data_IF_844827333771
#
_entry.id   IF_844827333771
#
_cell.length_a   1.000
_cell.length_b   1.000
_cell.length_c   1.000
_cell.angle_alpha   90.00
_cell.angle_beta   90.00
_cell.angle_gamma   90.00
#
_symmetry.space_group_name_H-M   'P 1'
#
loop_
_entity.id
_entity.type
_entity.pdbx_description
1 polymer ?
#
# COMPACT_ATOMS: atom_id res chain seq x y z
N UNK A 1 -21.13 -18.78 -7.08
CA UNK A 1 -20.99 -20.02 -7.75
C UNK A 1 -22.12 -20.50 -6.75
N UNK A 2 -22.05 -21.73 -7.28
CA UNK A 2 -23.16 -22.88 -6.95
C UNK A 2 -22.86 -23.83 -6.07
N UNK A 3 -23.31 -23.95 -5.20
CA UNK A 3 -22.93 -24.85 -4.30
C UNK A 3 -24.40 -26.84 -3.72
N UNK A 4 -23.37 -27.58 -3.47
CA UNK A 4 -24.00 -28.67 -3.20
C UNK A 4 -23.67 -29.35 -1.99
N UNK A 5 -24.57 -29.34 -0.90
CA UNK A 5 -24.29 -29.97 0.14
C UNK A 5 -22.64 -29.08 0.81
N UNK A 6 -22.74 -27.70 0.51
CA UNK A 6 -21.49 -27.07 0.94
C UNK A 6 -19.82 -27.02 0.42
N UNK A 7 -20.15 -28.25 -0.54
CA UNK A 7 -19.26 -28.05 -1.97
C UNK A 7 -19.65 -27.20 -3.21
N UNK A 8 -18.60 -26.17 -3.64
CA UNK A 8 -18.58 -26.16 -5.13
C UNK A 8 -18.76 -26.75 -6.11
N UNK A 9 -19.68 -26.30 -6.99
CA UNK A 9 -19.91 -27.37 -8.21
C UNK A 9 -19.32 -26.15 -9.29
N UNK A 10 -18.80 -26.64 -10.17
CA UNK A 10 -18.04 -25.72 -11.13
C UNK A 10 -18.42 -25.98 -12.13
N UNK A 11 -19.11 -24.79 -13.15
CA UNK A 11 -19.56 -24.81 -14.43
C UNK A 11 -18.67 -25.61 -15.04
N UNK A 12 -19.80 -26.29 -16.12
CA UNK A 12 -19.16 -27.24 -16.98
C UNK A 12 -18.49 -28.47 -16.55
N UNK A 13 -18.63 -29.21 -15.28
CA UNK A 13 -18.47 -30.46 -14.95
C UNK A 13 -19.14 -31.35 -14.31
N UNK A 14 -19.68 -32.40 -14.70
CA UNK A 14 -20.59 -32.65 -14.41
C UNK A 14 -20.25 -33.49 -13.22
N UNK A 15 -21.42 -33.87 -12.50
CA UNK A 15 -20.93 -34.21 -10.68
C UNK A 15 -22.10 -34.64 -10.21
N UNK A 16 -22.25 -35.58 -9.11
CA UNK A 16 -23.05 -36.79 -8.59
C UNK A 16 -23.90 -35.57 -7.23
N UNK A 17 -25.18 -35.96 -6.92
CA UNK A 17 -25.92 -35.74 -5.99
C UNK A 17 -26.68 -37.05 -5.06
N UNK A 18 -27.34 -36.52 -4.19
CA UNK A 18 -27.73 -37.91 -3.39
C UNK A 18 -29.28 -38.27 -4.19
N UNK A 19 -29.84 -37.45 -5.84
CA UNK A 19 -30.91 -37.63 -6.20
C UNK A 19 -30.59 -38.67 -7.88
N UNK A 20 -29.15 -38.32 -7.85
CA UNK A 20 -28.23 -39.25 -9.20
C UNK A 20 -27.29 -38.49 -9.86
N UNK A 21 -27.07 -38.77 -10.78
CA UNK A 21 -25.40 -38.01 -11.65
C UNK A 21 -25.98 -37.07 -12.40
N UNK A 22 -25.32 -35.85 -12.75
CA UNK A 22 -25.61 -34.51 -13.62
C UNK A 22 -24.44 -34.39 -14.27
N UNK A 23 -25.03 -34.43 -15.64
CA UNK A 23 -24.10 -34.30 -16.27
C UNK A 23 -23.23 -32.73 -16.58
N UNK A 24 -22.40 -32.44 -17.54
CA UNK A 24 -21.61 -31.13 -18.40
C UNK A 24 -22.64 -30.05 -17.40
N UNK A 25 -23.66 -30.29 -18.73
CA UNK A 25 -24.39 -29.55 -18.86
C UNK A 25 -25.84 -28.76 -18.02
N UNK A 26 -25.20 -29.21 -16.94
CA UNK A 26 -26.58 -28.99 -15.60
C UNK A 26 -26.71 -27.46 -15.56
N UNK A 27 -26.09 -26.42 -15.94
CA UNK A 27 -25.82 -25.34 -16.41
C UNK A 27 -27.09 -24.65 -16.96
N UNK A 28 -27.84 -25.38 -17.91
CA UNK A 28 -29.14 -25.11 -18.90
C UNK A 28 -30.33 -25.65 -17.91
N UNK A 29 -30.04 -26.11 -17.15
CA UNK A 29 -31.37 -25.96 -15.86
C UNK A 29 -32.19 -24.90 -15.68
N UNK A 30 -33.49 -25.13 -15.34
CA UNK A 30 -33.85 -23.37 -14.78
C UNK A 30 -33.95 -23.61 -13.43
N UNK A 31 -33.88 -22.23 -13.23
CA UNK A 31 -33.36 -22.15 -11.38
C UNK A 31 -34.14 -23.01 -10.32
N UNK A 32 -35.81 -23.42 -10.71
CA UNK A 32 -36.26 -24.43 -9.98
C UNK A 32 -35.58 -25.79 -9.94
N UNK A 33 -35.64 -26.03 -11.32
CA UNK A 33 -34.65 -27.33 -11.22
C UNK A 33 -33.55 -27.58 -10.98
N UNK A 34 -33.17 -26.43 -10.69
CA UNK A 34 -31.04 -26.48 -9.76
C UNK A 34 -31.32 -26.66 -8.55
N UNK A 35 -32.65 -25.80 -7.83
CA UNK A 35 -33.32 -25.80 -6.59
C UNK A 35 -33.56 -27.31 -6.62
N UNK A 36 -34.25 -27.72 -6.49
CA UNK A 36 -34.70 -29.40 -6.13
C UNK A 36 -33.95 -30.34 -6.58
N UNK A 37 -31.90 -30.21 -6.94
CA UNK A 37 -31.43 -30.91 -7.09
C UNK A 37 -30.48 -30.81 -6.01
N UNK A 38 -30.85 -29.61 -5.29
CA UNK A 38 -30.22 -29.49 -4.16
C UNK A 38 -29.15 -28.29 -4.12
N UNK A 39 -28.80 -27.59 -5.07
CA UNK A 39 -28.10 -26.51 -5.80
C UNK A 39 -28.09 -25.55 -5.41
N UNK A 40 -27.63 -24.43 -4.05
CA UNK A 40 -27.85 -23.27 -4.06
C UNK A 40 -27.03 -22.53 -4.49
N UNK A 41 -27.67 -21.35 -5.11
CA UNK A 41 -26.50 -20.35 -5.75
C UNK A 41 -26.49 -19.12 -4.63
N UNK A 42 -24.81 -19.26 -4.27
CA UNK A 42 -24.40 -17.91 -3.71
C UNK A 42 -23.56 -17.07 -4.41
N UNK A 43 -23.84 -16.03 -4.57
CA UNK A 43 -23.19 -14.63 -5.35
C UNK A 43 -21.71 -15.16 -4.29
N UNK A 44 -20.71 -14.73 -4.98
CA UNK A 44 -19.51 -15.01 -5.17
C UNK A 44 -19.38 -13.68 -4.18
N UNK A 45 -18.64 -13.82 -3.14
CA UNK A 45 -18.69 -12.74 -1.89
C UNK A 45 -17.67 -11.25 -2.91
N UNK A 46 -18.32 -10.46 -2.71
CA UNK A 46 -17.73 -9.40 -3.22
C UNK A 46 -16.90 -9.03 -2.54
N UNK A 47 -15.03 -9.58 -2.41
CA UNK A 47 -14.02 -8.80 -1.98
C UNK A 47 -14.39 -7.43 -2.42
N UNK A 48 -14.16 -6.56 -1.78
CA UNK A 48 -14.35 -4.60 -2.05
C UNK A 48 -12.93 -5.00 -2.34
N UNK A 49 -12.37 -4.47 -3.67
CA UNK A 49 -10.83 -3.91 -3.69
C UNK A 49 -10.30 -2.88 -3.03
N UNK A 50 -9.07 -3.01 -2.32
CA UNK A 50 -8.77 -1.99 -1.78
C UNK A 50 -7.06 -2.15 -1.98
N UNK A 51 -6.59 -0.84 -1.72
CA UNK A 51 -5.00 -0.38 -2.06
C UNK A 51 -4.32 -0.89 -0.96
N UNK A 52 -3.36 -1.60 -1.37
CA UNK A 52 -2.57 -2.56 -0.51
C UNK A 52 -1.68 -1.86 0.12
N UNK A 53 -1.09 -0.39 -0.75
CA UNK A 53 -0.46 1.04 -0.06
C UNK A 53 -0.63 1.56 1.72
N UNK A 54 -2.00 1.51 1.55
CA UNK A 54 -3.17 1.78 2.82
C UNK A 54 -3.48 1.09 3.78
N UNK A 55 -3.83 -0.03 3.25
CA UNK A 55 -4.90 -1.07 3.73
C UNK A 55 -3.94 -2.52 3.80
N UNK A 56 -4.37 -3.07 4.81
CA UNK A 56 -3.87 -4.59 5.02
C UNK A 56 -5.13 -5.98 4.53
N UNK A 57 -6.71 -5.34 4.37
CA UNK A 57 -7.48 -6.13 3.84
C UNK A 57 -9.01 -4.86 3.82
N UNK A 58 -9.89 -5.34 2.86
CA UNK A 58 -10.81 -4.45 2.92
C UNK A 58 -11.47 -3.80 3.95
N UNK A 59 -11.12 -2.63 4.50
CA UNK A 59 -12.08 -1.70 5.74
C UNK A 59 -11.11 -2.11 6.49
N UNK A 60 -9.66 -2.03 6.74
CA UNK A 60 -8.59 -2.67 7.66
C UNK A 60 -7.06 -2.07 7.19
N UNK A 61 -7.79 -0.66 8.03
CA UNK A 61 -6.58 0.41 7.79
C UNK A 61 -5.25 -0.20 8.45
N UNK A 62 -3.94 0.17 7.78
CA UNK A 62 -2.25 0.10 8.34
C UNK A 62 -2.17 1.20 8.86
N UNK A 63 -1.71 1.16 10.50
CA UNK A 63 -1.54 2.37 11.07
C UNK A 63 -0.83 3.60 10.78
N UNK A 64 -1.19 4.51 10.99
CA UNK A 64 -0.82 6.08 10.67
C UNK A 64 0.23 6.23 11.11
N UNK A 65 0.60 6.34 12.56
CA UNK A 65 1.67 6.45 13.26
C UNK A 65 2.67 5.19 13.94
N UNK A 66 3.41 5.12 14.62
CA UNK A 66 4.31 3.82 14.75
C UNK A 66 3.59 3.14 15.60
N UNK A 67 3.61 2.26 16.17
CA UNK A 67 3.15 1.06 17.15
C UNK A 67 4.16 0.45 18.24
N UNK A 68 3.82 0.66 19.33
CA UNK A 68 5.18 0.36 20.33
C UNK A 68 4.19 -1.35 20.64
N UNK A 69 4.64 -2.27 20.05
CA UNK A 69 4.53 -3.69 20.28
C UNK A 69 4.28 -3.89 21.66
N UNK A 70 3.68 -5.61 22.13
CA UNK A 70 3.34 -5.73 23.50
C UNK A 70 3.44 -7.25 23.38
N UNK A 71 3.68 -7.86 24.30
CA UNK A 71 3.41 -9.35 24.91
C UNK A 71 1.88 -9.29 24.81
N UNK A 72 1.75 -11.17 25.00
CA UNK A 72 0.23 -11.48 25.49
C UNK A 72 0.11 -10.90 27.24
N UNK A 73 0.27 -10.92 27.83
CA UNK A 73 0.61 -10.13 29.03
C UNK A 73 0.26 -8.78 29.47
N UNK A 74 0.16 -8.13 27.81
CA UNK A 74 0.93 -6.41 28.31
C UNK A 74 1.78 -5.95 28.34
N UNK A 75 2.91 -6.38 28.56
CA UNK A 75 4.37 -5.84 28.81
C UNK A 75 4.63 -5.38 27.50
N UNK A 76 6.06 -4.80 27.42
CA UNK A 76 6.79 -4.29 26.14
C UNK A 76 7.37 -5.57 25.06
N UNK A 77 7.39 -5.13 24.58
CA UNK A 77 8.00 -6.94 23.46
C UNK A 77 9.54 -6.22 23.48
N UNK A 78 10.42 -6.28 23.52
CA UNK A 78 11.62 -6.27 23.90
C UNK A 78 12.52 -7.07 22.81
N UNK A 79 13.35 -6.19 21.59
CA UNK A 79 13.79 -6.92 20.97
C UNK A 79 15.04 -7.55 21.56
N UNK A 80 16.23 -8.41 21.00
CA UNK A 80 17.59 -9.33 21.71
C UNK A 80 18.05 -8.23 21.98
N UNK A 81 18.35 -6.94 21.62
CA UNK A 81 19.17 -5.59 22.62
C UNK A 81 18.60 -5.20 23.85
N UNK A 82 17.15 -5.38 23.91
CA UNK A 82 16.21 -4.66 25.09
C UNK A 82 15.41 -3.68 25.14
N UNK A 83 15.70 -3.11 23.94
CA UNK A 83 14.50 -2.01 23.24
C UNK A 83 13.39 -2.48 22.62
N UNK A 84 12.39 -1.53 22.86
CA UNK A 84 11.08 -2.16 22.75
C UNK A 84 11.00 -1.72 20.97
N UNK A 85 10.22 -3.32 20.83
CA UNK A 85 9.89 -3.40 19.44
C UNK A 85 8.71 -2.30 18.76
N UNK A 86 9.49 -1.72 18.10
CA UNK A 86 8.51 -0.77 16.88
C UNK A 86 7.57 -1.15 15.89
N UNK A 87 6.29 -1.31 15.58
CA UNK A 87 5.73 -1.49 14.00
C UNK A 87 6.14 0.10 13.21
N UNK A 88 6.57 0.07 12.11
CA UNK A 88 6.68 1.50 11.79
C UNK A 88 4.98 1.64 10.89
N UNK A 89 4.41 2.55 11.06
CA UNK A 89 3.31 3.33 10.77
C UNK A 89 3.38 3.64 9.04
N UNK A 90 2.41 4.32 8.30
CA UNK A 90 2.37 4.95 7.17
C UNK A 90 3.52 5.97 6.87
N UNK A 91 3.39 6.74 7.95
CA UNK A 91 4.09 7.90 8.32
C UNK A 91 5.64 8.01 8.04
N UNK A 92 5.99 7.12 8.67
CA UNK A 92 7.41 6.69 9.19
C UNK A 92 7.79 6.04 8.12
N UNK A 93 7.17 5.26 7.24
CA UNK A 93 7.76 4.81 6.37
C UNK A 93 7.92 5.64 4.98
N UNK A 94 6.60 6.67 4.84
CA UNK A 94 7.00 7.52 3.59
C UNK A 94 8.16 8.48 4.00
N UNK A 95 7.85 8.54 5.62
CA UNK A 95 9.59 10.09 5.30
C UNK A 95 10.41 9.02 4.89
N UNK A 96 10.48 7.78 5.39
CA UNK A 96 11.98 7.14 4.90
C UNK A 96 12.30 7.30 3.27
N UNK A 97 10.81 6.96 2.73
CA UNK A 97 11.13 7.29 1.13
C UNK A 97 11.59 7.99 0.80
N UNK A 98 10.84 9.13 1.48
CA UNK A 98 11.24 10.79 0.99
C UNK A 98 12.77 11.38 1.28
N UNK A 99 13.17 10.34 2.29
CA UNK A 99 14.94 10.65 2.33
C UNK A 99 15.54 10.02 1.44
N UNK A 100 15.55 8.60 1.34
CA UNK A 100 15.88 8.22 0.11
C UNK A 100 15.24 8.56 -1.55
N UNK A 101 14.46 9.03 -1.95
CA UNK A 101 14.43 10.36 -3.24
C UNK A 101 15.14 10.92 -3.37
N UNK A 102 15.24 11.60 -1.76
CA UNK A 102 16.05 13.19 -1.89
C UNK A 102 17.86 12.70 -1.39
N UNK A 103 18.09 11.82 -1.16
CA UNK A 103 19.29 11.18 -1.53
C UNK A 103 19.81 10.78 -2.92
N UNK A 104 18.95 9.75 -3.64
CA UNK A 104 18.90 9.91 -5.34
C UNK A 104 19.20 10.91 -6.16
N UNK A 105 18.74 12.15 -5.69
CA UNK A 105 18.57 13.39 -6.39
C UNK A 105 19.59 14.02 -6.48
N UNK A 106 20.33 13.78 -5.00
CA UNK A 106 21.48 14.67 -4.59
C UNK A 106 22.77 14.18 -5.28
N UNK A 107 22.71 12.83 -5.00
CA UNK A 107 24.00 11.90 -5.28
C UNK A 107 24.89 12.31 -6.66
N UNK A 108 24.12 12.72 -8.46
CA UNK A 108 24.60 12.96 -9.21
C UNK A 108 25.44 13.99 -9.18
N UNK A 109 25.32 15.15 -8.32
CA UNK A 109 26.21 16.53 -7.89
C UNK A 109 26.70 16.08 -6.61
N UNK A 110 26.74 15.48 -6.03
CA UNK A 110 27.89 15.57 -4.58
C UNK A 110 29.34 15.29 -4.78
N UNK A 111 29.69 14.90 -5.82
CA UNK A 111 31.31 15.13 -6.26
C UNK A 111 31.45 16.40 -6.35
N UNK A 112 30.51 17.34 -7.10
CA UNK A 112 30.53 18.73 -6.83
C UNK A 112 30.66 19.68 -5.43
N UNK A 113 30.19 19.17 -4.82
CA UNK A 113 30.20 19.86 -3.33
C UNK A 113 31.68 19.27 -2.61
N UNK A 114 32.08 17.87 -2.98
CA UNK A 114 33.23 17.16 -1.88
C UNK A 114 34.33 17.98 -2.90
N UNK A 115 34.13 18.20 -4.01
CA UNK A 115 35.48 19.03 -4.51
C UNK A 115 35.60 20.30 -4.51
N UNK A 116 34.59 20.99 -4.13
CA UNK A 116 34.35 22.48 -3.68
C UNK A 116 34.57 22.60 -1.89
N UNK A 117 34.69 21.44 -1.65
CA UNK A 117 35.27 21.35 -0.40
C UNK A 117 36.61 20.97 0.00
N UNK A 118 37.28 20.09 -0.93
CA UNK A 118 38.30 20.08 -0.73
C UNK A 118 39.26 21.31 -1.67
N UNK A 119 39.25 21.46 -3.12
CA UNK A 119 39.86 21.92 -3.61
C UNK A 119 39.24 23.29 -3.72
N UNK A 120 38.59 24.08 -3.30
CA UNK A 120 37.54 25.37 -3.53
C UNK A 120 37.38 25.71 -4.85
N UNK A 121 36.87 24.71 -5.50
CA UNK A 121 36.49 24.93 -6.89
C UNK A 121 34.42 25.41 -6.70
N UNK A 122 34.62 26.31 -7.08
CA UNK A 122 32.96 26.72 -6.99
C UNK A 122 32.32 25.67 -7.94
N UNK A 123 30.98 25.19 -7.26
CA UNK A 123 29.85 24.40 -7.62
C UNK A 123 29.17 25.90 -8.45
N UNK A 124 29.00 25.63 -10.02
CA UNK A 124 27.70 25.89 -10.88
C UNK A 124 26.56 26.68 -9.96
N UNK A 125 25.83 27.51 -10.07
CA UNK A 125 24.85 28.32 -9.21
C UNK A 125 23.32 27.39 -9.96
N UNK A 126 23.73 26.61 -10.86
CA UNK A 126 21.96 25.78 -11.39
C UNK A 126 22.27 24.87 -10.10
N UNK A 127 23.32 23.55 -10.30
CA UNK A 127 23.72 22.73 -9.25
C UNK A 127 23.39 23.19 -8.08
N UNK A 128 24.00 24.37 -7.10
CA UNK A 128 23.63 24.81 -5.77
C UNK A 128 22.16 25.21 -5.91
N UNK A 129 21.30 25.58 -6.93
CA UNK A 129 20.06 25.83 -6.76
C UNK A 129 18.96 24.22 -6.70
N UNK A 130 19.40 23.55 -7.98
CA UNK A 130 18.75 22.10 -7.94
C UNK A 130 18.97 21.52 -6.65
N UNK A 131 20.27 21.33 -6.25
CA UNK A 131 20.05 21.25 -4.31
C UNK A 131 19.71 21.34 -3.17
N UNK A 132 19.73 23.01 -3.46
CA UNK A 132 18.68 23.53 -2.53
C UNK A 132 16.81 23.50 -2.94
N UNK A 133 16.64 23.60 -3.93
CA UNK A 133 15.12 23.20 -3.85
C UNK A 133 14.75 21.54 -3.93
N UNK A 134 15.37 20.63 -3.66
CA UNK A 134 15.87 19.46 -3.35
C UNK A 134 15.64 18.92 -1.78
N UNK A 135 16.27 19.65 -1.14
CA UNK A 135 16.33 19.82 0.34
C UNK A 135 14.71 20.74 0.58
N UNK A 136 14.34 21.34 0.10
CA UNK A 136 13.22 22.56 0.24
C UNK A 136 12.21 21.38 0.13
N UNK A 137 12.16 20.72 -1.04
CA UNK A 137 11.06 19.55 -1.71
C UNK A 137 11.07 18.53 -0.25
N UNK A 138 11.75 17.72 0.14
CA UNK A 138 12.07 16.87 1.24
C UNK A 138 11.43 17.31 1.83
N UNK A 139 11.89 18.79 2.94
CA UNK A 139 11.28 19.43 4.23
C UNK A 139 9.98 19.36 4.10
N UNK A 140 9.52 19.76 2.85
CA UNK A 140 7.81 20.43 2.58
C UNK A 140 7.08 19.35 2.65
N UNK A 141 7.46 17.88 2.00
CA UNK A 141 7.10 17.24 1.68
C UNK A 141 6.48 16.03 3.18
N UNK A 142 7.87 15.80 3.83
CA UNK A 142 8.10 15.87 5.37
C UNK A 142 6.99 16.36 6.44
N UNK A 143 6.76 17.56 5.97
CA UNK A 143 5.72 18.18 7.00
C UNK A 143 4.41 17.79 6.50
N UNK A 144 3.87 18.03 5.42
CA UNK A 144 2.98 17.15 5.08
C UNK A 144 2.69 16.20 5.29
N UNK A 145 3.50 15.10 5.32
CA UNK A 145 3.32 13.72 5.54
C UNK A 145 2.77 13.93 6.99
N UNK A 146 3.49 14.40 7.84
CA UNK A 146 3.72 14.45 9.65
C UNK A 146 2.27 15.12 9.75
N UNK A 147 2.06 16.57 9.02
CA UNK A 147 0.46 16.95 9.09
C UNK A 147 -0.68 16.37 8.85
N UNK A 148 -0.95 15.07 8.54
CA UNK A 148 -1.96 14.44 8.46
C UNK A 148 -2.16 13.66 9.66
N UNK A 149 -3.32 13.73 9.69
CA UNK A 149 -4.02 13.26 11.01
C UNK A 149 -4.77 12.22 10.52
N UNK A 150 -5.34 11.80 9.50
CA UNK A 150 -6.28 11.21 9.33
C UNK A 150 -6.05 10.35 8.21
N UNK A 151 -6.64 8.63 7.90
CA UNK A 151 -6.18 7.73 6.86
C UNK A 151 -6.12 8.20 5.77
N UNK A 152 -7.53 8.76 5.76
CA UNK A 152 -8.13 9.71 4.43
C UNK A 152 -7.03 10.89 4.05
N UNK A 153 -6.61 11.57 5.09
CA UNK A 153 -5.80 12.71 5.07
C UNK A 153 -4.49 12.39 4.36
N UNK A 154 -3.80 11.46 4.69
CA UNK A 154 -2.69 10.63 4.29
C UNK A 154 -2.68 10.07 2.94
N UNK A 155 -4.11 9.38 2.58
CA UNK A 155 -4.01 8.73 1.32
C UNK A 155 -4.22 9.83 0.24
N UNK A 156 -4.36 10.81 0.57
CA UNK A 156 -4.62 12.21 -0.26
C UNK A 156 -3.57 12.99 -0.88
N UNK A 157 -2.44 12.60 0.26
CA UNK A 157 -0.76 13.09 -0.43
C UNK A 157 -0.61 12.11 -1.45
N UNK A 158 -0.87 11.23 -2.09
CA UNK A 158 -0.76 10.85 -3.26
C UNK A 158 -1.81 11.07 -4.33
N UNK A 159 -2.54 11.51 -3.68
CA UNK A 159 -3.55 11.79 -5.30
C UNK A 159 -3.09 13.33 -6.82
N UNK A 160 -2.79 12.72 -7.56
CA UNK A 160 -1.84 14.06 -7.90
C UNK A 160 -3.34 14.65 -9.07
N UNK A 161 -3.40 16.08 -9.06
CA UNK A 161 -4.26 16.64 -9.47
C UNK A 161 -3.93 17.01 -10.92
N UNK A 162 -5.27 17.04 -11.56
CA UNK A 162 -5.33 17.02 -13.07
C UNK A 162 -4.01 17.09 -13.73
N UNK A 163 -3.11 18.34 -13.57
CA UNK A 163 -2.04 19.01 -14.34
C UNK A 163 -1.01 19.28 -13.25
N UNK A 164 -0.70 18.44 -12.01
CA UNK A 164 0.84 18.31 -11.19
C UNK A 164 0.87 17.31 -10.34
N UNK A 165 1.79 17.15 -9.81
CA UNK A 165 2.31 16.35 -9.42
C UNK A 165 1.69 16.07 -7.70
N UNK A 166 1.38 14.53 -7.73
CA UNK A 166 0.92 14.44 -6.36
C UNK A 166 1.78 14.96 -5.02
N UNK A 167 0.97 15.29 -3.99
CA UNK A 167 1.77 16.13 -2.66
C UNK A 167 2.90 15.29 -2.58
N UNK A 168 2.90 13.72 -2.25
CA UNK A 168 4.52 13.12 -2.23
C UNK A 168 5.21 13.17 -2.88
N UNK A 169 5.11 13.40 -4.18
CA UNK A 169 5.63 13.21 -5.25
C UNK A 169 6.42 14.76 -5.92
N UNK A 170 5.97 15.87 -5.26
CA UNK A 170 6.15 17.37 -5.23
C UNK A 170 7.78 17.62 -5.66
N UNK A 171 8.52 17.20 -6.15
CA UNK A 171 9.92 17.47 -6.25
C UNK A 171 10.35 17.85 -7.33
N UNK A 172 11.45 19.17 -7.54
CA UNK A 172 12.27 19.75 -8.65
C UNK A 172 12.37 18.74 -9.98
N UNK A 173 12.35 19.49 -10.94
CA UNK A 173 12.58 19.05 -12.26
C UNK A 173 14.15 19.29 -12.68
N UNK A 174 14.45 18.13 -13.22
CA UNK A 174 15.82 17.64 -13.47
C UNK A 174 16.21 19.00 -14.42
#
# INVERSE_FOLDING_TARGET
MYKYNGKVIRPGRAWSSDAGHHPANWMLLSDEAKAEIGLVYEADPVVKSFDNRFYWAAGVERALDDVNEKNEDGSAMLDVDGNQVVTRGLKSNAIAQVKETAAGLLAPTDWKVVRSAENGTDVDSDTLAYRAAVRKASNDIEAKITAASTHSAFMALYDAPENGKAPIDDWPDA
#
